data_IF_111127074242
#
_entry.id   IF_111127074242
#
_cell.length_a   1.000
_cell.length_b   1.000
_cell.length_c   1.000
_cell.angle_alpha   90.00
_cell.angle_beta   90.00
_cell.angle_gamma   90.00
#
_symmetry.space_group_name_H-M   'P 1'
#
loop_
_entity.id
_entity.type
_entity.pdbx_description
1 polymer ?
#
# COMPACT_ATOMS: atom_id res chain seq x y z
N UNK A 1 -15.71 8.39 -13.92
CA UNK A 1 -15.26 7.56 -12.77
C UNK A 1 -14.08 7.23 -12.51
N UNK A 2 -13.22 6.29 -11.51
CA UNK A 2 -12.22 6.13 -10.72
C UNK A 2 -11.94 4.40 -11.10
N UNK A 3 -10.66 4.06 -11.80
CA UNK A 3 -10.53 2.79 -11.94
C UNK A 3 -9.05 2.52 -12.09
N UNK A 4 -9.08 1.69 -11.26
CA UNK A 4 -7.91 1.42 -11.16
C UNK A 4 -6.91 0.30 -11.76
N UNK A 5 -5.65 0.28 -12.94
CA UNK A 5 -4.72 -0.48 -13.66
C UNK A 5 -4.11 -1.08 -13.03
N UNK A 6 -4.13 -2.42 -12.62
CA UNK A 6 -3.08 -2.95 -12.23
C UNK A 6 -2.17 -3.10 -13.16
N UNK A 7 -0.25 -2.94 -12.96
CA UNK A 7 0.51 -2.67 -14.37
C UNK A 7 0.91 -4.28 -14.62
N UNK A 8 1.03 -5.31 -13.29
CA UNK A 8 1.33 -6.62 -13.73
C UNK A 8 0.14 -7.63 -14.49
N UNK A 9 -0.97 -6.61 -14.49
CA UNK A 9 -1.81 -7.78 -15.14
C UNK A 9 -1.94 -7.87 -16.76
N UNK A 10 -1.32 -6.22 -16.90
CA UNK A 10 -1.06 -5.97 -17.76
C UNK A 10 -0.08 -6.85 -18.86
N UNK A 11 1.35 -6.79 -17.72
CA UNK A 11 2.43 -7.71 -18.44
C UNK A 11 2.40 -9.36 -18.37
N UNK A 12 1.33 -10.04 -17.79
CA UNK A 12 1.07 -11.23 -17.41
C UNK A 12 0.36 -12.19 -18.68
N UNK A 13 1.44 -13.49 -19.18
CA UNK A 13 0.88 -13.65 -20.53
C UNK A 13 1.57 -13.16 -21.53
N UNK A 14 2.29 -11.83 -21.46
CA UNK A 14 2.51 -11.56 -22.55
C UNK A 14 4.00 -11.81 -23.29
N UNK A 15 4.41 -12.46 -23.73
CA UNK A 15 5.82 -13.27 -24.72
C UNK A 15 6.78 -12.10 -25.52
N UNK A 16 6.08 -11.12 -25.81
CA UNK A 16 6.57 -10.08 -26.38
C UNK A 16 6.29 -8.78 -25.92
N UNK A 17 7.10 -7.60 -25.99
CA UNK A 17 7.30 -6.55 -25.75
C UNK A 17 5.61 -5.78 -26.53
N UNK A 18 5.47 -6.02 -27.74
CA UNK A 18 4.71 -5.52 -28.50
C UNK A 18 3.28 -5.92 -28.24
N UNK A 19 2.97 -6.92 -27.48
CA UNK A 19 1.51 -7.17 -26.62
C UNK A 19 1.04 -6.25 -25.71
N UNK A 20 1.95 -6.18 -24.44
CA UNK A 20 2.12 -5.54 -23.77
C UNK A 20 1.67 -3.75 -24.08
N UNK A 21 2.53 -3.21 -25.31
CA UNK A 21 2.18 -1.70 -25.73
C UNK A 21 0.78 -1.59 -26.25
N UNK A 22 0.86 -3.02 -26.98
CA UNK A 22 -1.00 -2.95 -27.79
C UNK A 22 -2.13 -2.63 -27.21
N UNK A 23 -1.72 -3.75 -25.56
CA UNK A 23 -2.69 -3.37 -24.37
C UNK A 23 -2.50 -1.85 -24.23
N UNK A 24 -2.25 -1.67 -23.38
CA UNK A 24 -1.93 -0.12 -23.00
C UNK A 24 -2.56 0.74 -23.72
N UNK A 25 -2.66 0.58 -24.99
CA UNK A 25 -2.71 1.62 -26.17
C UNK A 25 -4.50 1.00 -26.46
N UNK A 26 -4.27 0.21 -26.10
CA UNK A 26 -5.84 -0.64 -26.38
C UNK A 26 -6.69 0.37 -25.20
N UNK A 27 -6.00 0.06 -24.04
CA UNK A 27 -6.56 1.27 -22.69
C UNK A 27 -7.01 2.48 -22.64
N UNK A 28 -5.79 3.21 -23.45
CA UNK A 28 -5.35 4.34 -23.46
C UNK A 28 -6.50 4.77 -24.61
N UNK A 29 -6.58 4.29 -25.64
CA UNK A 29 -7.77 5.02 -26.95
C UNK A 29 -9.22 4.76 -26.08
N UNK A 30 -9.60 3.24 -25.04
CA UNK A 30 -10.79 3.29 -24.84
C UNK A 30 -11.16 4.48 -23.66
N UNK A 31 -10.39 4.74 -22.72
CA UNK A 31 -10.63 6.06 -21.80
C UNK A 31 -10.43 7.20 -22.34
N UNK A 32 -9.61 7.40 -23.38
CA UNK A 32 -9.77 9.02 -24.34
C UNK A 32 -10.79 8.63 -25.53
N UNK A 33 -11.98 7.82 -25.35
CA UNK A 33 -12.64 8.42 -26.13
C UNK A 33 -13.78 9.09 -26.22
N UNK A 34 -13.95 10.03 -27.01
CA UNK A 34 -15.17 10.80 -26.58
C UNK A 34 -16.52 10.80 -26.02
N UNK A 35 -16.67 9.64 -26.50
CA UNK A 35 -18.11 8.94 -26.25
C UNK A 35 -18.21 8.18 -25.01
N UNK A 36 -16.86 7.78 -24.68
CA UNK A 36 -16.56 7.23 -23.34
C UNK A 36 -17.04 7.97 -22.04
N UNK A 37 -17.68 7.82 -20.92
CA UNK A 37 -17.97 8.64 -19.76
C UNK A 37 -16.49 8.69 -19.25
N UNK A 38 -16.61 9.97 -18.28
CA UNK A 38 -15.04 10.76 -18.02
C UNK A 38 -14.50 9.46 -16.93
N UNK A 39 -13.58 8.88 -17.42
CA UNK A 39 -12.57 8.11 -16.46
C UNK A 39 -10.91 8.74 -15.97
N UNK A 40 -10.66 8.36 -15.23
CA UNK A 40 -9.38 8.75 -14.02
C UNK A 40 -9.06 7.47 -13.75
N UNK A 41 -7.77 7.01 -14.22
CA UNK A 41 -6.94 5.94 -14.13
C UNK A 41 -6.10 6.14 -12.96
N UNK A 42 -6.11 4.93 -12.09
CA UNK A 42 -5.26 4.91 -10.87
C UNK A 42 -4.31 4.01 -11.13
N UNK A 43 -3.11 4.56 -11.28
CA UNK A 43 -1.30 3.48 -11.70
C UNK A 43 -1.19 3.18 -10.18
N UNK A 44 -1.10 2.23 -9.59
CA UNK A 44 -0.47 2.14 -8.10
C UNK A 44 1.14 2.02 -9.20
N UNK A 45 2.64 2.05 -8.35
CA UNK A 45 4.09 1.74 -8.51
C UNK A 45 3.88 2.49 -10.02
N UNK A 46 3.35 3.76 -10.63
CA UNK A 46 3.85 4.20 -12.03
C UNK A 46 5.17 4.19 -12.80
N UNK A 47 6.12 3.98 -11.33
CA UNK A 47 7.39 3.97 -12.14
C UNK A 47 7.83 2.70 -12.67
N UNK A 48 7.21 1.67 -12.28
CA UNK A 48 7.65 0.46 -12.76
C UNK A 48 6.93 0.42 -14.76
N UNK A 49 5.81 1.15 -15.16
CA UNK A 49 5.76 1.73 -16.52
C UNK A 49 6.52 2.67 -17.04
N UNK A 50 7.78 3.33 -16.07
CA UNK A 50 8.53 4.47 -16.71
C UNK A 50 9.94 3.45 -16.97
N UNK A 51 10.16 3.13 -15.64
CA UNK A 51 11.92 2.85 -15.64
C UNK A 51 11.91 1.42 -16.37
N UNK A 52 11.31 0.38 -16.29
CA UNK A 52 11.34 -1.13 -17.08
C UNK A 52 11.85 -0.68 -18.66
N UNK A 53 12.08 0.72 -19.29
CA UNK A 53 12.87 0.66 -20.40
C UNK A 53 13.87 1.14 -20.12
N UNK A 54 14.54 0.99 -19.08
CA UNK A 54 16.01 1.73 -18.85
C UNK A 54 16.92 0.36 -19.06
N UNK A 55 16.03 -1.12 -19.26
CA UNK A 55 17.32 -1.89 -19.73
C UNK A 55 17.14 -2.20 -20.96
N UNK A 56 17.92 -2.64 -21.12
CA UNK A 56 18.42 -3.08 -22.71
C UNK A 56 17.45 -4.00 -22.96
N UNK A 57 16.07 -3.81 -23.59
CA UNK A 57 14.99 -4.59 -23.79
C UNK A 57 13.72 -4.70 -22.97
N UNK A 58 13.79 -3.23 -21.94
CA UNK A 58 12.74 -2.83 -21.03
C UNK A 58 11.31 -2.33 -21.71
N UNK A 59 10.00 -2.60 -21.19
CA UNK A 59 9.09 -1.98 -21.59
C UNK A 59 8.90 -0.84 -21.34
N UNK A 60 8.96 0.31 -22.18
CA UNK A 60 9.16 1.57 -21.67
C UNK A 60 7.28 2.21 -22.46
N UNK A 61 5.91 2.11 -20.75
CA UNK A 61 4.79 2.00 -20.98
C UNK A 61 4.85 3.76 -20.75
N UNK A 62 5.81 4.29 -20.63
CA UNK A 62 5.47 6.06 -20.49
C UNK A 62 5.38 6.67 -21.64
N UNK A 63 6.33 5.70 -22.80
CA UNK A 63 6.19 6.50 -24.21
C UNK A 63 4.64 6.44 -25.14
N UNK A 64 4.03 5.63 -24.47
CA UNK A 64 2.39 5.38 -24.80
C UNK A 64 1.71 6.48 -23.90
N UNK A 65 1.92 6.93 -22.60
CA UNK A 65 1.06 7.14 -21.96
C UNK A 65 1.33 9.06 -22.41
N UNK A 66 2.58 9.70 -22.43
CA UNK A 66 3.06 10.92 -22.50
C UNK A 66 2.02 11.70 -24.28
N UNK A 67 1.76 11.07 -25.04
CA UNK A 67 1.06 11.69 -25.71
C UNK A 67 -0.27 11.79 -25.35
N UNK A 68 -0.83 11.10 -25.11
CA UNK A 68 -2.54 10.99 -24.56
C UNK A 68 -2.45 12.48 -23.25
N UNK A 69 -1.23 12.15 -22.17
CA UNK A 69 -1.25 13.12 -20.88
C UNK A 69 -1.06 14.79 -21.70
N UNK A 70 0.09 14.73 -22.90
CA UNK A 70 0.44 15.90 -23.56
C UNK A 70 -0.84 16.79 -23.98
N UNK A 71 -1.72 15.91 -24.48
CA UNK A 71 -2.97 16.55 -25.13
C UNK A 71 -3.59 16.73 -24.07
N UNK A 72 -3.63 16.13 -22.64
CA UNK A 72 -4.75 16.78 -21.85
C UNK A 72 -6.01 15.45 -22.15
N UNK A 73 -5.99 14.30 -22.67
CA UNK A 73 -7.04 13.32 -22.77
C UNK A 73 -7.09 12.74 -22.44
N UNK A 74 -6.16 12.16 -21.54
CA UNK A 74 -6.05 11.58 -20.31
C UNK A 74 -5.67 11.63 -18.98
N UNK A 75 -6.19 11.70 -17.96
CA UNK A 75 -6.28 11.67 -16.74
C UNK A 75 -5.51 10.32 -16.08
N UNK A 76 -4.70 10.95 -15.13
CA UNK A 76 -4.23 9.43 -14.29
C UNK A 76 -4.07 10.18 -12.66
N UNK A 77 -3.91 9.08 -11.88
CA UNK A 77 -3.41 9.14 -11.03
C UNK A 77 -2.04 8.06 -10.26
N UNK A 78 -1.18 8.63 -10.15
CA UNK A 78 -0.03 7.68 -9.85
C UNK A 78 0.29 7.61 -8.65
N UNK A 79 0.97 6.69 -7.94
CA UNK A 79 1.15 6.15 -6.92
C UNK A 79 2.98 5.32 -7.25
N UNK A 80 3.61 6.26 -6.42
CA UNK A 80 4.87 6.03 -6.13
C UNK A 80 5.82 6.30 -4.79
N UNK A 81 6.86 5.56 -4.46
CA UNK A 81 7.48 6.24 -3.31
C UNK A 81 8.73 7.17 -4.04
N UNK A 82 8.84 8.17 -2.73
CA UNK A 82 9.65 9.51 -2.93
C UNK A 82 11.18 8.97 -3.55
N UNK A 83 11.58 7.63 -4.05
CA UNK A 83 12.93 7.12 -4.05
C UNK A 83 12.83 7.16 -5.52
N UNK A 84 11.41 6.49 -5.64
CA UNK A 84 11.52 5.72 -7.35
C UNK A 84 10.60 7.03 -8.05
N UNK A 85 10.29 8.23 -7.45
CA UNK A 85 9.62 9.52 -8.22
C UNK A 85 11.06 10.25 -8.75
N UNK A 86 11.62 10.46 -7.87
CA UNK A 86 13.02 10.87 -7.55
C UNK A 86 13.78 10.41 -9.20
N UNK A 87 13.57 9.49 -9.00
CA UNK A 87 14.75 8.01 -10.19
C UNK A 87 14.04 7.78 -11.43
N UNK A 88 12.80 8.64 -11.44
CA UNK A 88 12.27 7.73 -12.72
C UNK A 88 11.28 8.73 -13.36
N UNK A 89 10.51 9.54 -12.32
CA UNK A 89 9.47 10.39 -12.93
C UNK A 89 10.25 11.52 -13.09
N UNK A 90 10.65 12.47 -12.23
CA UNK A 90 11.42 13.33 -11.75
C UNK A 90 12.59 13.93 -12.99
N UNK A 91 12.98 12.81 -13.42
CA UNK A 91 14.25 12.80 -14.22
C UNK A 91 13.36 12.65 -15.78
N UNK A 92 12.50 12.42 -16.08
CA UNK A 92 11.39 12.47 -17.36
C UNK A 92 10.59 13.84 -17.68
N UNK A 93 11.13 14.81 -18.19
CA UNK A 93 10.97 16.22 -17.99
C UNK A 93 9.10 16.21 -18.94
N UNK A 94 9.03 15.04 -19.85
CA UNK A 94 7.70 14.75 -20.60
C UNK A 94 6.41 15.23 -19.21
N UNK A 95 7.13 13.38 -18.32
CA UNK A 95 6.09 13.07 -17.27
C UNK A 95 5.95 14.15 -16.43
N UNK A 96 7.06 15.25 -15.70
CA UNK A 96 7.38 15.91 -14.72
C UNK A 96 5.95 17.25 -15.02
N UNK A 97 6.66 17.37 -16.30
CA UNK A 97 5.64 18.64 -16.47
C UNK A 97 4.05 18.04 -16.42
N UNK A 98 3.24 16.62 -16.46
CA UNK A 98 2.37 16.61 -16.23
C UNK A 98 1.59 15.89 -15.31
N UNK A 99 2.56 15.40 -14.30
CA UNK A 99 2.58 14.72 -13.21
C UNK A 99 2.73 15.95 -11.69
N UNK A 100 1.68 16.45 -11.55
CA UNK A 100 2.07 17.54 -10.00
C UNK A 100 2.30 16.14 -8.91
N UNK A 101 3.40 16.22 -8.21
CA UNK A 101 3.77 15.32 -7.32
C UNK A 101 2.90 15.90 -5.82
N UNK A 102 2.01 15.11 -5.50
CA UNK A 102 1.69 14.95 -3.84
C UNK A 102 1.68 13.92 -2.83
N UNK A 103 2.48 15.23 -2.03
CA UNK A 103 3.11 14.35 -0.41
C UNK A 103 1.69 14.02 0.46
N UNK A 104 2.09 12.34 -0.02
CA UNK A 104 1.14 11.79 1.38
C UNK A 104 2.26 11.62 2.80
N UNK A 105 1.91 12.05 3.84
CA UNK A 105 2.79 12.35 5.09
C UNK A 105 2.09 11.36 5.27
N UNK A 106 3.03 10.62 6.36
CA UNK A 106 2.97 9.67 7.42
C UNK A 106 2.12 10.58 8.87
N UNK A 107 1.03 9.67 9.04
CA UNK A 107 -0.14 9.77 10.04
C UNK A 107 0.50 9.95 11.22
N UNK A 108 -0.01 11.23 12.17
CA UNK A 108 0.33 11.09 13.71
C UNK A 108 0.16 9.49 14.63
N UNK A 109 0.29 9.64 15.23
CA UNK A 109 0.08 8.54 16.16
C UNK A 109 -1.40 8.78 16.82
N UNK A 110 -2.17 9.29 16.97
CA UNK A 110 -3.45 9.63 17.42
C UNK A 110 -4.37 8.82 15.55
N UNK A 111 -3.99 10.28 14.45
CA UNK A 111 -4.39 9.19 13.23
C UNK A 111 -4.47 7.85 13.12
N UNK A 112 -3.13 7.27 13.55
CA UNK A 112 -2.89 5.62 13.41
C UNK A 112 -4.06 5.13 14.42
N UNK A 113 -3.75 5.34 15.58
CA UNK A 113 -4.89 4.96 16.37
C UNK A 113 -6.48 5.03 15.85
N UNK A 114 -7.06 5.87 15.51
CA UNK A 114 -7.92 6.14 14.46
C UNK A 114 -7.96 4.93 12.94
N UNK A 115 -7.20 4.89 12.53
CA UNK A 115 -7.10 4.00 11.55
C UNK A 115 -6.99 2.92 11.89
N UNK A 116 -6.86 2.38 13.17
CA UNK A 116 -6.66 0.85 13.65
C UNK A 116 -8.23 0.46 14.02
N UNK A 117 -8.44 1.71 14.94
CA UNK A 117 -10.32 1.58 15.35
C UNK A 117 -11.14 1.33 13.98
N UNK A 118 -10.86 1.58 13.35
CA UNK A 118 -11.43 1.48 12.15
C UNK A 118 -11.41 0.18 11.37
N UNK A 119 -10.40 -0.45 11.83
CA UNK A 119 -9.87 -1.49 10.83
C UNK A 119 -10.36 -2.69 12.06
N UNK A 120 -10.64 -2.73 13.44
CA UNK A 120 -10.71 -3.47 14.50
C UNK A 120 -11.68 -4.22 13.99
N UNK A 121 -13.01 -4.03 13.80
CA UNK A 121 -13.90 -5.36 13.42
C UNK A 121 -13.52 -6.02 12.59
N UNK A 122 -12.93 -6.19 11.52
CA UNK A 122 -12.00 -6.97 10.30
C UNK A 122 -11.43 -7.89 11.39
N UNK A 123 -10.19 -6.62 11.85
CA UNK A 123 -8.78 -8.45 12.48
C UNK A 123 -9.73 -9.09 13.44
N UNK A 124 -10.32 -8.37 14.68
CA UNK A 124 -11.57 -9.67 15.64
C UNK A 124 -12.40 -10.36 14.68
N UNK A 125 -12.85 -10.31 13.79
CA UNK A 125 -13.44 -11.37 12.90
C UNK A 125 -12.79 -12.61 12.03
N UNK A 126 -11.30 -11.93 11.77
CA UNK A 126 -10.61 -12.86 10.84
C UNK A 126 -9.91 -13.54 12.25
N UNK A 127 -9.26 -13.22 13.13
CA UNK A 127 -8.04 -14.07 14.20
C UNK A 127 -9.28 -14.63 15.38
N UNK A 128 -10.40 -14.26 15.26
CA UNK A 128 -11.53 -14.64 16.58
C UNK A 128 -11.04 -13.98 17.70
N UNK A 129 -11.07 -12.60 17.98
CA UNK A 129 -10.17 -12.22 19.32
C UNK A 129 -10.74 -10.92 19.33
N UNK A 130 -10.61 -10.42 20.43
CA UNK A 130 -11.18 -8.71 21.08
C UNK A 130 -9.70 -8.17 21.15
N UNK A 131 -9.85 -6.81 20.67
CA UNK A 131 -8.72 -5.35 20.87
C UNK A 131 -9.29 -4.54 21.96
N UNK A 132 -8.69 -4.39 22.55
CA UNK A 132 -8.68 -3.22 24.08
C UNK A 132 -8.35 -1.80 23.02
N UNK A 133 -9.30 -1.09 23.88
CA UNK A 133 -8.66 0.43 23.21
C UNK A 133 -7.05 0.59 23.53
N UNK A 134 -6.66 0.11 24.89
CA UNK A 134 -5.39 0.25 25.12
C UNK A 134 -5.03 0.34 24.21
N UNK A 135 -4.58 -1.37 23.78
CA UNK A 135 -4.22 -2.39 22.83
C UNK A 135 -3.26 -1.70 21.65
N UNK A 136 -4.44 -0.82 20.79
CA UNK A 136 -4.68 -0.14 19.61
C UNK A 136 -3.57 1.20 19.75
N UNK A 137 -3.93 1.99 21.14
CA UNK A 137 -3.09 2.77 21.61
C UNK A 137 -1.56 2.78 21.50
N UNK A 138 -1.64 1.33 22.24
CA UNK A 138 -0.27 1.11 22.65
C UNK A 138 0.54 0.41 21.19
N UNK A 139 -0.47 0.09 20.57
CA UNK A 139 0.28 -0.48 18.75
C UNK A 139 0.96 0.51 18.09
N UNK A 140 0.03 1.55 18.23
CA UNK A 140 0.17 2.67 17.58
C UNK A 140 1.91 3.55 18.23
N UNK A 141 1.75 3.56 19.58
CA UNK A 141 2.68 4.08 19.98
C UNK A 141 4.15 3.22 20.29
N UNK A 142 4.29 2.00 20.39
CA UNK A 142 5.03 1.18 20.52
C UNK A 142 5.77 0.76 19.11
N UNK A 143 4.96 0.51 17.99
CA UNK A 143 5.15 0.76 16.78
C UNK A 143 6.26 2.12 15.95
N UNK A 144 5.69 3.24 16.79
CA UNK A 144 6.11 4.26 16.33
C UNK A 144 7.95 4.62 17.03
N UNK A 145 7.96 3.91 18.05
CA UNK A 145 8.94 4.00 18.80
C UNK A 145 10.17 3.26 18.76
N UNK A 146 9.97 2.22 18.31
CA UNK A 146 10.49 0.53 18.56
C UNK A 146 10.72 0.15 16.80
N UNK A 147 10.17 0.37 16.00
CA UNK A 147 9.98 -0.06 14.74
C UNK A 147 10.67 1.31 13.90
N UNK A 148 12.01 1.36 13.35
CA UNK A 148 12.64 2.37 12.33
C UNK A 148 12.57 2.28 11.57
N UNK A 149 12.22 0.76 10.79
CA UNK A 149 13.05 0.43 9.30
C UNK A 149 11.10 0.50 8.27
N UNK A 150 9.89 1.11 9.38
CA UNK A 150 8.86 0.94 8.25
C UNK A 150 8.33 2.04 8.93
N UNK A 151 7.01 3.15 8.01
CA UNK A 151 6.27 3.61 8.35
C UNK A 151 5.13 3.45 8.78
N UNK A 152 4.58 4.06 10.07
CA UNK A 152 2.82 4.54 9.89
C UNK A 152 2.01 4.64 8.93
N UNK A 153 0.90 4.21 8.60
CA UNK A 153 0.21 3.03 9.85
C UNK A 153 0.47 1.70 9.56
N UNK A 154 1.23 0.90 8.59
CA UNK A 154 1.67 -0.02 8.45
C UNK A 154 2.73 -0.85 9.34
N UNK A 155 3.46 -0.36 10.28
CA UNK A 155 3.80 -0.83 11.37
C UNK A 155 3.24 -1.10 11.77
N UNK A 156 1.86 -0.42 12.52
CA UNK A 156 1.02 -0.39 13.71
C UNK A 156 -0.05 -1.10 13.79
N UNK A 157 -0.32 -1.73 11.90
CA UNK A 157 -1.24 -2.56 11.34
C UNK A 157 -0.96 -4.18 11.37
N UNK A 158 0.36 -4.28 10.95
CA UNK A 158 1.32 -5.44 10.80
C UNK A 158 1.41 -6.18 12.66
N UNK A 159 1.63 -5.27 13.56
CA UNK A 159 1.87 -5.51 15.25
C UNK A 159 0.31 -5.62 15.41
N UNK A 160 -0.52 -4.91 15.47
CA UNK A 160 -1.97 -5.11 15.11
C UNK A 160 -2.19 -6.57 15.09
N UNK A 161 -2.48 -6.93 13.42
CA UNK A 161 -2.61 -8.44 13.27
C UNK A 161 -1.74 -9.31 14.00
N UNK A 162 -0.43 -9.36 14.02
CA UNK A 162 0.19 -10.47 14.81
C UNK A 162 0.00 -10.34 15.78
N UNK A 163 -0.63 -9.66 16.50
CA UNK A 163 -1.16 -9.78 18.31
C UNK A 163 -1.83 -10.85 18.28
N UNK A 164 -3.09 -10.19 17.09
CA UNK A 164 -4.46 -10.89 16.79
C UNK A 164 -3.87 -12.60 16.82
N UNK A 165 -3.10 -12.86 15.81
CA UNK A 165 -2.82 -14.27 15.87
C UNK A 165 -2.18 -15.14 17.02
N UNK A 166 -1.36 -14.05 17.82
CA UNK A 166 -0.98 -14.52 18.99
C UNK A 166 -1.57 -14.88 19.97
N UNK A 167 -2.49 -13.84 20.68
CA UNK A 167 -4.00 -14.44 21.00
C UNK A 167 -4.47 -15.72 21.32
N UNK A 168 -4.85 -15.40 19.31
CA UNK A 168 -5.62 -16.93 18.95
C UNK A 168 -5.41 -17.73 19.53
N UNK A 169 -3.37 -17.99 19.15
CA UNK A 169 -2.91 -19.41 19.41
C UNK A 169 -2.88 -19.51 21.10
N UNK A 170 -2.80 -18.18 21.68
CA UNK A 170 -3.01 -18.92 23.40
C UNK A 170 -3.56 -19.25 24.25
N UNK A 171 -5.06 -19.29 23.49
CA UNK A 171 -6.16 -19.82 24.30
C UNK A 171 -6.71 -21.44 23.34
N UNK A 172 -6.50 -21.22 22.20
CA UNK A 172 -6.77 -22.74 21.31
C UNK A 172 -5.30 -23.54 21.60
N UNK A 173 -4.19 -23.08 21.96
CA UNK A 173 -3.49 -23.89 22.11
C UNK A 173 -3.53 -24.74 23.39
N UNK A 174 -3.44 -24.09 24.67
CA UNK A 174 -4.31 -24.34 25.74
C UNK A 174 -5.83 -25.09 25.96
N UNK A 175 -5.69 -26.02 25.40
CA UNK A 175 -7.18 -27.15 25.54
C UNK A 175 -8.38 -26.80 26.88
N UNK A 176 -9.69 -26.12 26.81
CA UNK A 176 -10.69 -26.51 27.26
C UNK A 176 -11.57 -24.95 27.98
N UNK A 177 -11.13 -23.88 28.12
CA UNK A 177 -11.68 -22.84 27.88
C UNK A 177 -12.42 -21.88 26.66
N UNK A 178 -13.46 -21.76 26.75
CA UNK A 178 -14.37 -21.15 26.12
C UNK A 178 -14.02 -19.92 26.07
N UNK A 179 -13.07 -19.42 26.69
CA UNK A 179 -12.64 -18.20 27.20
C UNK A 179 -12.65 -17.29 25.72
N UNK A 180 -13.04 -15.83 25.50
CA UNK A 180 -12.86 -15.12 24.03
C UNK A 180 -11.13 -14.42 24.21
N UNK A 181 -10.22 -14.63 23.02
CA UNK A 181 -9.51 -13.82 23.39
C UNK A 181 -9.14 -13.08 22.95
N UNK A 182 -8.50 -12.05 24.13
CA UNK A 182 -8.07 -10.40 24.34
C UNK A 182 -7.08 -9.91 23.95
N UNK A 183 -6.75 -9.12 22.57
CA UNK A 183 -5.75 -8.68 22.81
C UNK A 183 -5.20 -7.32 23.74
N UNK A 184 -4.45 -7.05 24.48
CA UNK A 184 -4.03 -6.27 26.00
C UNK A 184 -2.71 -5.32 25.19
N UNK A 185 -2.60 -4.38 26.06
CA UNK A 185 -1.19 -3.80 26.02
C UNK A 185 0.19 -4.87 26.54
N UNK A 186 -0.04 -5.38 27.53
CA UNK A 186 0.74 -6.29 27.49
C UNK A 186 1.26 -7.25 26.64
N UNK A 187 -0.23 -7.60 25.87
CA UNK A 187 0.36 -8.42 24.26
C UNK A 187 1.19 -7.92 23.42
N UNK A 188 1.04 -6.52 23.22
CA UNK A 188 1.74 -5.59 22.17
C UNK A 188 3.00 -5.45 22.43
N UNK A 189 3.42 -5.35 23.91
CA UNK A 189 4.29 -4.57 24.32
C UNK A 189 5.25 -6.27 24.25
N UNK A 190 5.23 -7.39 24.89
CA UNK A 190 6.05 -8.99 24.52
C UNK A 190 6.00 -8.75 22.66
N UNK A 191 5.24 -8.46 22.16
CA UNK A 191 5.22 -8.75 20.59
C UNK A 191 6.61 -8.02 19.95
N UNK A 192 6.64 -6.68 20.52
CA UNK A 192 7.31 -5.68 20.27
C UNK A 192 8.63 -5.57 20.94
N UNK A 193 8.83 -6.59 22.00
CA UNK A 193 9.91 -6.75 22.93
C UNK A 193 10.65 -7.58 21.98
N UNK A 194 9.79 -9.08 21.65
CA UNK A 194 10.39 -9.70 20.33
C UNK A 194 10.78 -9.35 19.05
N UNK A 195 10.32 -8.51 18.83
CA UNK A 195 10.77 -7.79 17.23
C UNK A 195 12.20 -6.90 17.73
N UNK A 196 12.01 -6.69 18.69
CA UNK A 196 13.15 -5.01 18.74
C UNK A 196 14.27 -5.91 19.11
N UNK A 197 14.09 -6.62 20.34
CA UNK A 197 15.41 -7.77 21.14
C UNK A 197 15.25 -6.87 21.99
N UNK A 198 14.68 -5.57 22.31
CA UNK A 198 14.54 -4.94 23.95
C UNK A 198 13.53 -5.24 24.83
N UNK A 199 13.84 -5.20 25.87
CA UNK A 199 13.09 -5.69 27.12
C UNK A 199 12.15 -4.21 27.02
N UNK A 200 10.56 -4.34 26.76
CA UNK A 200 9.79 -3.47 26.74
C UNK A 200 9.08 -3.26 27.74
N UNK A 201 9.07 -3.31 29.52
CA UNK A 201 8.44 -3.31 30.49
C UNK A 201 8.44 -2.18 30.83
N UNK A 202 7.26 -2.04 31.86
CA UNK A 202 6.46 -0.98 32.79
C UNK A 202 7.30 -0.25 33.34
#
# INVERSE_FOLDING_TARGET
RLVSLEIASLVAGTKYRGEFEERLQSIIKEVTDPKAPPTILFLDEIHTLVGAGAAEGGIDGAQQLKPALARGQLQIIGATTIAEYRKYIEKDAALERRLQPLLVKEPTIDQTVGILEALQDNYERHHGVQYTPESLTAAAKLAERYVNDRFLPDKAIDLMDEAGAVAHLSVHGNTSSGDEAVVTEETIAQIISEWSNIPVGK
#
